data_IF_323783633578
#
_entry.id   IF_323783633578
#
_cell.length_a   1.000
_cell.length_b   1.000
_cell.length_c   1.000
_cell.angle_alpha   90.00
_cell.angle_beta   90.00
_cell.angle_gamma   90.00
#
_symmetry.space_group_name_H-M   'P 1'
#
loop_
_entity.id
_entity.type
_entity.pdbx_description
1 polymer ?
#
# COMPACT_ATOMS: atom_id res chain seq x y z
N UNK A 1 -10.07 39.23 22.41
CA UNK A 1 -9.06 38.64 22.18
C UNK A 1 -8.49 37.67 21.66
N UNK A 2 -8.17 38.18 20.50
CA UNK A 2 -8.07 37.44 19.01
C UNK A 2 -7.33 36.37 19.56
N UNK A 3 -6.85 35.02 19.57
CA UNK A 3 -5.53 34.14 19.12
C UNK A 3 -5.75 34.08 17.85
N UNK A 4 -4.57 34.12 17.21
CA UNK A 4 -3.94 34.38 16.25
C UNK A 4 -2.58 33.85 16.26
N UNK A 5 -3.18 32.56 16.34
CA UNK A 5 -1.44 31.00 16.40
C UNK A 5 -1.36 30.50 14.93
N UNK A 6 -0.23 31.65 14.67
CA UNK A 6 0.24 31.55 13.22
C UNK A 6 1.03 29.79 13.09
N UNK A 7 0.03 29.06 13.02
CA UNK A 7 0.44 27.31 12.98
C UNK A 7 0.91 27.53 11.28
N UNK A 8 2.38 27.96 11.35
CA UNK A 8 3.38 27.38 9.66
C UNK A 8 2.48 26.16 9.37
N UNK A 9 2.09 26.66 8.61
CA UNK A 9 1.50 25.49 7.40
C UNK A 9 2.97 25.20 6.49
N UNK A 10 3.03 24.35 6.92
CA UNK A 10 4.08 22.96 6.07
C UNK A 10 3.12 22.83 5.09
N UNK A 11 3.22 23.83 3.93
CA UNK A 11 2.98 23.73 2.21
C UNK A 11 2.79 22.25 1.99
N UNK A 12 1.34 21.56 2.34
CA UNK A 12 1.38 20.03 2.13
C UNK A 12 1.45 19.21 0.37
N UNK A 13 1.26 20.82 -0.45
CA UNK A 13 0.75 20.43 -1.65
C UNK A 13 0.42 21.69 -1.99
N UNK A 14 -0.19 21.56 -3.36
CA UNK A 14 -1.06 22.74 -3.72
C UNK A 14 -2.41 22.69 -3.82
N UNK A 15 -3.29 23.07 -2.99
CA UNK A 15 -4.75 23.33 -3.04
C UNK A 15 -5.12 22.46 -1.81
N UNK A 16 -6.51 22.66 -1.44
CA UNK A 16 -7.03 21.99 -0.32
C UNK A 16 -7.36 20.45 -0.19
N UNK A 17 -6.78 19.99 0.77
CA UNK A 17 -6.74 18.46 0.99
C UNK A 17 -8.54 18.02 1.68
N UNK A 18 -9.20 18.77 2.05
CA UNK A 18 -10.09 18.44 2.90
C UNK A 18 -11.81 18.16 1.94
N UNK A 19 -11.57 18.22 0.96
CA UNK A 19 -12.51 17.44 -0.40
C UNK A 19 -12.22 15.80 -0.66
N UNK A 20 -10.14 15.63 -0.69
CA UNK A 20 -10.00 14.59 -0.65
C UNK A 20 -10.36 13.24 0.13
N UNK A 21 -10.02 13.96 1.51
CA UNK A 21 -10.45 13.76 2.49
C UNK A 21 -11.69 12.98 2.95
N UNK A 22 -12.60 14.15 2.85
CA UNK A 22 -13.94 13.69 3.01
C UNK A 22 -14.63 12.86 2.12
N UNK A 23 -13.93 13.02 0.48
CA UNK A 23 -14.69 11.72 -0.23
C UNK A 23 -13.93 10.73 0.09
N UNK A 24 -13.18 10.09 0.36
CA UNK A 24 -12.38 9.42 0.86
C UNK A 24 -12.88 8.30 2.17
N UNK A 25 -13.50 9.73 2.95
CA UNK A 25 -13.42 9.15 4.52
C UNK A 25 -14.78 8.45 4.56
N UNK A 26 -15.72 8.86 3.77
CA UNK A 26 -17.14 9.13 3.12
C UNK A 26 -17.97 7.61 2.71
N UNK A 27 -17.32 7.99 1.36
CA UNK A 27 -17.85 6.69 0.71
C UNK A 27 -17.16 5.17 0.38
N UNK A 28 -18.19 4.34 0.25
CA UNK A 28 -17.97 3.27 0.19
C UNK A 28 -16.53 3.09 -1.06
N UNK A 29 -16.54 1.49 -0.38
CA UNK A 29 -15.37 1.28 -1.87
C UNK A 29 -15.69 0.84 -3.40
N UNK A 30 -17.11 0.64 -3.05
CA UNK A 30 -17.66 0.52 -4.78
C UNK A 30 -17.88 1.70 -5.50
N UNK A 31 -17.97 2.88 -4.57
CA UNK A 31 -18.69 4.23 -4.81
C UNK A 31 -16.73 4.39 -5.62
N UNK A 32 -15.91 4.54 -4.50
CA UNK A 32 -14.27 5.12 -5.00
C UNK A 32 -14.04 4.52 -6.18
N UNK A 33 -14.16 3.00 -6.53
CA UNK A 33 -13.78 2.41 -7.77
C UNK A 33 -14.66 3.43 -8.97
N UNK A 34 -15.84 3.51 -8.83
CA UNK A 34 -16.60 4.20 -9.79
C UNK A 34 -15.96 5.51 -10.08
N UNK A 35 -15.82 6.31 -9.12
CA UNK A 35 -14.97 7.79 -8.83
C UNK A 35 -13.55 7.57 -10.14
N UNK A 36 -12.75 6.55 -9.58
CA UNK A 36 -11.21 5.88 -10.15
C UNK A 36 -11.62 5.89 -11.77
N UNK A 37 -12.71 5.61 -12.01
CA UNK A 37 -13.07 5.18 -13.35
C UNK A 37 -13.48 6.53 -13.78
N UNK A 38 -14.44 7.22 -13.52
CA UNK A 38 -15.26 8.11 -14.11
C UNK A 38 -13.70 8.98 -14.31
N UNK A 39 -12.95 9.35 -13.18
CA UNK A 39 -12.02 10.60 -13.12
C UNK A 39 -10.74 9.95 -14.37
N UNK A 40 -10.64 8.72 -14.53
CA UNK A 40 -9.34 8.54 -15.47
C UNK A 40 -10.44 8.44 -17.24
N UNK A 41 -11.35 8.76 -17.42
CA UNK A 41 -12.18 8.15 -18.46
C UNK A 41 -12.45 10.30 -18.61
N UNK A 42 -12.63 10.71 -17.57
CA UNK A 42 -12.53 12.60 -17.95
C UNK A 42 -11.15 13.08 -18.04
N UNK A 43 -10.12 12.90 -17.32
CA UNK A 43 -8.79 13.47 -17.46
C UNK A 43 -7.75 13.04 -18.18
N UNK A 44 -8.02 11.34 -18.71
CA UNK A 44 -7.10 10.59 -19.35
C UNK A 44 -5.76 10.23 -18.27
N UNK A 45 -6.14 10.55 -17.27
CA UNK A 45 -4.94 10.31 -15.78
C UNK A 45 -5.88 9.52 -14.71
N UNK A 46 -4.68 8.89 -14.26
CA UNK A 46 -5.38 7.79 -13.07
C UNK A 46 -5.24 9.01 -11.39
N UNK A 47 -6.77 8.78 -10.78
CA UNK A 47 -6.34 9.91 -9.69
C UNK A 47 -5.56 9.89 -8.90
N UNK A 48 -4.60 8.89 -8.70
CA UNK A 48 -3.67 8.62 -7.57
C UNK A 48 -2.33 9.64 -8.45
N UNK A 49 -2.03 9.34 -9.52
CA UNK A 49 -1.22 10.22 -10.47
C UNK A 49 -1.49 11.91 -9.83
N UNK A 50 -2.68 12.12 -10.05
CA UNK A 50 -3.08 14.01 -10.07
C UNK A 50 -2.86 14.15 -8.19
N UNK A 51 -3.20 12.93 -7.86
CA UNK A 51 -3.07 13.40 -6.21
C UNK A 51 -0.97 13.53 -5.84
N UNK A 52 -0.79 12.23 -6.81
CA UNK A 52 1.24 12.46 -6.40
C UNK A 52 1.76 13.43 -7.45
N UNK A 53 1.23 14.12 -7.82
CA UNK A 53 1.65 15.61 -8.32
C UNK A 53 1.42 16.75 -7.64
N UNK A 54 -0.13 16.43 -7.09
CA UNK A 54 -0.56 17.71 -6.43
C UNK A 54 0.07 18.04 -4.70
N UNK A 55 0.13 16.83 -4.24
CA UNK A 55 0.29 16.90 -2.67
C UNK A 55 1.89 16.16 -2.73
N UNK A 56 2.38 16.34 -1.23
CA UNK A 56 4.18 15.96 -0.95
C UNK A 56 3.67 15.18 -0.11
N UNK A 57 4.87 14.16 0.38
CA UNK A 57 4.45 13.17 1.65
C UNK A 57 4.56 14.02 2.78
N UNK A 58 4.00 13.67 4.12
CA UNK A 58 3.66 12.17 4.06
C UNK A 58 1.71 12.28 3.16
N UNK A 59 1.66 12.90 3.18
CA UNK A 59 -0.56 13.10 2.70
C UNK A 59 -0.49 12.15 1.64
N UNK A 60 0.70 12.65 0.46
CA UNK A 60 0.32 12.39 -0.63
C UNK A 60 0.52 10.74 -0.31
N UNK A 61 1.08 9.95 0.05
CA UNK A 61 0.84 8.57 0.47
C UNK A 61 0.06 7.88 0.96
N UNK A 62 -0.28 8.86 2.23
CA UNK A 62 -1.70 8.24 2.53
C UNK A 62 -2.76 8.09 1.82
N UNK A 63 -3.09 9.40 1.30
CA UNK A 63 -4.36 9.42 0.47
C UNK A 63 -4.03 8.62 -0.57
N UNK A 64 -2.76 7.92 -1.30
CA UNK A 64 -2.74 7.05 -2.23
C UNK A 64 -3.14 5.49 -1.80
N UNK A 65 -2.60 5.33 -0.45
CA UNK A 65 -2.62 3.68 -0.06
C UNK A 65 -4.14 4.10 0.43
N UNK A 66 -4.81 5.02 0.72
CA UNK A 66 -6.53 5.16 0.77
C UNK A 66 -6.81 4.22 -0.20
N UNK A 67 -6.79 5.07 -1.66
CA UNK A 67 -7.20 4.92 -2.73
C UNK A 67 -6.95 3.18 -2.93
N UNK A 68 -5.71 2.92 -2.92
CA UNK A 68 -5.53 1.74 -3.46
C UNK A 68 -5.98 0.58 -2.55
N UNK A 69 -6.05 0.77 -1.10
CA UNK A 69 -6.44 -0.64 -0.54
C UNK A 69 -8.09 -0.05 -0.67
N UNK A 70 -8.41 0.60 -1.12
CA UNK A 70 -10.16 0.54 -1.73
C UNK A 70 -10.47 0.06 -2.97
N UNK A 71 -9.77 0.55 -3.57
CA UNK A 71 -9.36 -0.13 -5.23
C UNK A 71 -8.96 -1.81 -5.66
N UNK A 72 -7.36 -2.07 -5.02
CA UNK A 72 -7.30 -3.36 -4.67
C UNK A 72 -6.16 -3.42 -3.81
N UNK A 73 -7.02 -3.62 -2.37
CA UNK A 73 -6.17 -4.77 -1.16
C UNK A 73 -4.81 -5.47 -1.75
N UNK A 74 -5.21 -6.35 -2.55
CA UNK A 74 -4.49 -7.09 -2.70
C UNK A 74 -3.00 -6.62 -3.08
N UNK A 75 -3.30 -6.38 -4.44
CA UNK A 75 -2.08 -5.54 -4.94
C UNK A 75 -1.34 -4.93 -4.23
N UNK A 76 -1.97 -3.69 -3.39
CA UNK A 76 -1.51 -2.78 -2.32
C UNK A 76 -0.45 -3.65 -1.47
N UNK A 77 -0.99 -4.29 -0.99
CA UNK A 77 0.02 -5.57 -0.01
C UNK A 77 1.11 -6.44 -0.67
N UNK A 78 1.01 -6.60 -1.62
CA UNK A 78 1.80 -7.19 -2.85
C UNK A 78 3.15 -6.11 -2.97
N UNK A 79 2.81 -5.31 -3.79
CA UNK A 79 3.57 -3.66 -3.34
C UNK A 79 4.18 -4.18 -2.16
N UNK A 80 3.34 -3.44 -1.17
CA UNK A 80 4.19 -2.86 0.13
C UNK A 80 5.30 -4.47 0.48
N UNK A 81 5.01 -5.60 0.44
CA UNK A 81 5.81 -6.85 0.51
C UNK A 81 7.44 -6.63 -0.47
N UNK A 82 7.24 -6.53 -1.86
CA UNK A 82 7.91 -5.79 -2.31
C UNK A 82 8.91 -4.88 -1.77
N UNK A 83 8.32 -4.14 -1.47
CA UNK A 83 9.43 -2.81 -1.44
C UNK A 83 10.04 -3.04 0.05
N UNK A 84 9.25 -3.69 0.93
CA UNK A 84 9.65 -4.64 2.39
C UNK A 84 11.02 -4.92 2.28
N UNK A 85 11.43 -5.49 0.72
CA UNK A 85 12.76 -6.78 0.49
C UNK A 85 13.25 -6.15 -0.50
N UNK A 86 13.40 -4.86 -0.83
CA UNK A 86 13.77 -4.39 -1.93
C UNK A 86 15.19 -3.35 -1.07
N UNK A 87 16.24 -3.27 -1.63
CA UNK A 87 17.64 -2.74 -1.26
C UNK A 87 18.27 -3.83 -0.35
N UNK A 88 19.15 -2.28 0.41
CA UNK A 88 20.12 -3.65 1.62
C UNK A 88 19.07 -3.66 3.01
N UNK A 89 19.05 -5.06 3.36
CA UNK A 89 18.08 -5.31 4.19
C UNK A 89 16.29 -5.46 4.12
N UNK A 90 15.75 -5.42 5.01
CA UNK A 90 14.01 -5.63 5.16
C UNK A 90 13.37 -5.41 5.92
N UNK A 91 12.45 -4.77 5.50
CA UNK A 91 11.43 -4.10 6.32
C UNK A 91 10.83 -5.62 7.37
N UNK A 92 11.16 -6.12 8.34
CA UNK A 92 10.44 -7.15 9.09
C UNK A 92 9.32 -6.52 9.79
N UNK A 93 8.92 -5.93 9.90
CA UNK A 93 8.09 -5.15 10.93
C UNK A 93 6.77 -5.68 9.60
N UNK A 94 7.12 -5.11 8.40
CA UNK A 94 5.91 -4.76 7.00
C UNK A 94 5.83 -6.42 6.84
N UNK A 95 6.93 -7.47 7.14
CA UNK A 95 6.87 -8.30 6.44
C UNK A 95 5.75 -9.06 7.42
N UNK A 96 6.12 -9.12 8.59
CA UNK A 96 5.70 -10.04 9.58
C UNK A 96 4.23 -9.46 9.47
N UNK A 97 4.24 -8.61 9.61
CA UNK A 97 2.72 -7.49 9.46
C UNK A 97 1.78 -8.22 8.40
N UNK A 98 1.80 -8.26 7.04
CA UNK A 98 0.92 -8.76 5.89
C UNK A 98 0.83 -10.46 6.01
N UNK A 99 2.28 -10.88 6.34
CA UNK A 99 1.93 -12.39 5.73
C UNK A 99 0.94 -12.85 7.44
N UNK A 100 0.97 -12.46 8.77
CA UNK A 100 0.75 -12.85 10.02
C UNK A 100 -0.66 -12.58 9.54
N UNK A 101 -1.52 -11.15 9.29
CA UNK A 101 -2.61 -10.99 9.71
C UNK A 101 -3.19 -11.41 8.08
N UNK A 102 -2.94 -11.71 6.94
CA UNK A 102 -3.49 -11.97 5.57
C UNK A 102 -3.20 -13.75 5.59
N UNK A 103 -1.98 -14.30 6.31
CA UNK A 103 -2.22 -15.71 5.96
C UNK A 103 -3.20 -17.12 5.98
N UNK A 104 -4.51 -16.61 6.85
CA UNK A 104 -5.53 -17.37 7.06
C UNK A 104 -6.65 -16.76 5.73
N UNK A 105 -6.43 -15.69 5.30
CA UNK A 105 -7.57 -14.84 4.39
C UNK A 105 -7.15 -14.63 2.98
N UNK A 106 -6.24 -14.53 2.57
CA UNK A 106 -5.85 -14.30 1.15
C UNK A 106 -4.57 -14.21 0.64
N UNK A 107 -3.75 -14.61 2.23
CA UNK A 107 -2.10 -14.76 1.36
C UNK A 107 -1.91 -15.69 0.35
N UNK A 108 -2.67 -17.08 -0.32
CA UNK A 108 -2.56 -17.40 -1.47
C UNK A 108 -2.57 -16.49 -2.85
N UNK A 109 -3.34 -15.66 -2.79
CA UNK A 109 -3.57 -14.58 -3.99
C UNK A 109 -2.82 -13.82 -3.51
N UNK A 110 -2.02 -12.79 -2.66
CA UNK A 110 -1.18 -12.21 -2.64
C UNK A 110 0.23 -12.93 -3.42
N UNK A 111 0.56 -14.37 -2.74
CA UNK A 111 1.66 -14.91 -3.45
C UNK A 111 1.46 -14.92 -4.87
N UNK A 112 0.17 -14.93 -5.48
CA UNK A 112 0.13 -15.48 -6.87
C UNK A 112 0.33 -14.27 -7.51
N UNK A 113 -0.17 -12.74 -7.03
CA UNK A 113 0.24 -11.93 -7.34
C UNK A 113 1.48 -11.50 -7.39
N UNK A 114 2.37 -11.76 -6.34
CA UNK A 114 3.53 -11.11 -6.11
C UNK A 114 4.68 -11.77 -7.35
N UNK A 115 4.00 -13.09 -7.68
CA UNK A 115 5.02 -14.42 -8.38
C UNK A 115 4.77 -13.39 -10.24
N UNK A 116 3.78 -13.27 -10.10
CA UNK A 116 3.22 -12.16 -11.82
C UNK A 116 3.21 -10.96 -11.43
N UNK A 117 3.66 -10.39 -11.00
CA UNK A 117 4.25 -8.71 -10.78
C UNK A 117 5.64 -8.63 -10.90
N UNK A 118 6.54 -9.61 -10.08
CA UNK A 118 7.99 -9.17 -9.91
C UNK A 118 8.69 -10.82 -10.60
N UNK A 119 7.81 -11.73 -11.05
CA UNK A 119 8.59 -12.93 -11.46
C UNK A 119 9.81 -13.61 -10.86
N UNK A 120 9.14 -13.47 -9.43
CA UNK A 120 10.08 -14.11 -8.30
C UNK A 120 9.12 -14.70 -7.14
N UNK A 121 8.75 -16.18 -6.86
CA UNK A 121 7.90 -16.29 -6.62
C UNK A 121 7.87 -15.66 -4.64
N UNK A 122 7.33 -15.59 -4.01
CA UNK A 122 7.49 -14.52 -2.47
C UNK A 122 7.91 -15.75 -0.98
N UNK A 123 7.69 -16.55 -1.47
CA UNK A 123 9.01 -17.80 -0.74
C UNK A 123 10.31 -17.61 -1.17
N UNK A 124 10.56 -17.25 -2.20
CA UNK A 124 11.62 -17.37 -3.18
C UNK A 124 12.84 -16.20 -2.48
N UNK A 125 11.70 -14.49 -2.11
CA UNK A 125 12.43 -13.59 -1.57
C UNK A 125 12.35 -13.47 -0.52
N UNK A 126 11.40 -14.32 0.39
CA UNK A 126 12.00 -14.24 1.45
C UNK A 126 12.65 -15.12 2.01
N UNK A 127 13.47 -16.37 1.45
CA UNK A 127 14.30 -17.00 1.30
C UNK A 127 15.38 -16.07 1.20
N UNK A 128 15.64 -15.25 0.47
CA UNK A 128 17.26 -14.10 0.07
C UNK A 128 16.54 -13.20 1.33
N UNK A 129 16.21 -12.77 1.81
CA UNK A 129 16.03 -11.33 2.73
C UNK A 129 16.22 -11.73 3.89
N UNK A 130 15.20 -12.99 4.45
CA UNK A 130 15.85 -13.49 5.95
C UNK A 130 16.29 -14.78 6.08
N UNK A 131 16.85 -14.57 7.22
CA UNK A 131 17.65 -16.39 8.15
C UNK A 131 17.05 -16.66 9.58
N UNK A 132 17.55 -17.69 9.47
CA UNK A 132 17.81 -18.30 10.55
C UNK A 132 16.10 -18.84 10.90
N UNK A 133 15.56 -18.82 12.04
CA UNK A 133 14.28 -19.24 12.93
C UNK A 133 13.07 -18.71 12.05
N UNK A 134 13.36 -17.39 11.89
CA UNK A 134 12.18 -15.94 11.23
C UNK A 134 12.15 -16.53 9.88
N UNK A 135 12.94 -17.07 9.20
CA UNK A 135 12.74 -17.53 7.88
C UNK A 135 11.78 -18.54 7.81
N UNK A 136 12.15 -19.34 8.85
CA UNK A 136 12.03 -21.08 8.97
C UNK A 136 9.86 -20.00 9.55
N UNK A 137 9.95 -19.64 10.19
CA UNK A 137 8.51 -19.47 10.63
C UNK A 137 7.75 -18.83 9.54
N UNK A 138 8.21 -17.73 9.13
CA UNK A 138 7.56 -16.99 7.33
C UNK A 138 7.09 -18.26 6.09
N UNK A 139 8.10 -19.03 5.63
CA UNK A 139 8.53 -20.25 5.21
C UNK A 139 6.72 -21.33 5.81
N UNK A 140 6.80 -21.37 6.75
CA UNK A 140 5.44 -22.10 7.09
C UNK A 140 4.35 -21.80 7.19
N UNK A 141 3.92 -20.27 7.02
CA UNK A 141 2.95 -19.24 6.97
C UNK A 141 2.94 -18.99 5.80
N UNK A 142 3.59 -19.43 4.98
CA UNK A 142 3.07 -19.59 3.64
C UNK A 142 2.59 -20.65 2.50
N UNK A 143 2.89 -21.43 3.78
CA UNK A 143 2.26 -22.81 3.47
C UNK A 143 3.14 -23.79 2.79
N UNK A 144 4.76 -23.29 2.80
CA UNK A 144 5.68 -23.97 2.09
C UNK A 144 6.51 -24.88 3.15
N UNK A 145 6.43 -25.88 2.65
CA UNK A 145 7.60 -27.25 3.88
C UNK A 145 8.64 -26.35 3.50
N UNK A 146 9.77 -26.59 4.90
CA UNK A 146 10.85 -26.11 4.93
C UNK A 146 11.45 -27.24 5.01
N UNK A 147 12.71 -27.34 3.90
CA UNK A 147 13.59 -28.81 3.99
C UNK A 147 14.32 -29.03 5.16
#
# INVERSE_FOLDING_TARGET
MRYTSHLNCVQIGKGDPSIYISILSKRSKYHIREICKAYQKKYGCLLVESISRKFSNPLRNALNTIIMALVDLRLLLTCQLYCSMEGLGSNDDTIIRIICLRCEIDLQDIKNIYENYFYKPLAKALQSETHGGFRKLLLILLGCESP
#
